data_IF_359285628210
#
_entry.id   IF_359285628210
#
_cell.length_a   1.000
_cell.length_b   1.000
_cell.length_c   1.000
_cell.angle_alpha   90.00
_cell.angle_beta   90.00
_cell.angle_gamma   90.00
#
_symmetry.space_group_name_H-M   'P 1'
#
loop_
_entity.id
_entity.type
_entity.pdbx_description
1 polymer ?
#
# COMPACT_ATOMS: atom_id res chain seq x y z
N UNK A 1 12.49 -2.83 26.37
CA UNK A 1 12.13 -3.13 24.76
C UNK A 1 12.46 -1.98 24.10
N UNK A 2 13.37 -2.43 23.38
CA UNK A 2 14.17 -1.70 22.14
C UNK A 2 13.42 -2.39 21.16
N UNK A 3 12.35 -1.58 20.07
CA UNK A 3 11.82 -2.05 18.75
C UNK A 3 12.91 -1.24 18.27
N UNK A 4 14.03 -2.02 17.45
CA UNK A 4 14.84 -1.36 16.22
C UNK A 4 14.37 -1.40 14.70
N UNK A 5 13.23 -1.70 14.69
CA UNK A 5 12.53 -2.00 13.46
C UNK A 5 11.18 -0.58 13.14
N UNK A 6 11.53 0.33 12.18
CA UNK A 6 10.82 1.14 11.45
C UNK A 6 9.52 1.14 11.11
N UNK A 7 9.49 -0.08 10.11
CA UNK A 7 8.42 0.26 9.23
C UNK A 7 7.60 -1.38 9.02
N UNK A 8 6.21 -1.26 8.38
CA UNK A 8 5.91 -2.65 8.71
C UNK A 8 4.89 -2.89 7.26
N UNK A 9 4.72 -3.56 6.50
CA UNK A 9 3.55 -4.03 5.38
C UNK A 9 2.44 -5.19 5.90
N UNK A 10 1.47 -4.74 5.54
CA UNK A 10 0.39 -5.54 5.67
C UNK A 10 -0.83 -5.43 4.18
N UNK A 11 -1.19 -7.15 4.69
CA UNK A 11 -2.57 -6.70 3.64
C UNK A 11 -3.64 -7.10 4.63
N UNK A 12 -4.77 -6.59 4.17
CA UNK A 12 -6.33 -6.74 4.65
C UNK A 12 -6.75 -8.31 4.77
N UNK A 13 -6.64 -8.38 5.49
CA UNK A 13 -6.97 -10.24 6.34
C UNK A 13 -8.16 -10.83 5.53
N UNK A 14 -9.06 -10.18 4.67
CA UNK A 14 -10.35 -10.74 4.81
C UNK A 14 -11.46 -9.50 4.46
N UNK A 15 -12.21 -9.49 3.49
CA UNK A 15 -13.73 -8.51 2.99
C UNK A 15 -14.42 -8.88 3.59
N UNK A 16 -14.52 -8.72 5.03
CA UNK A 16 -15.55 -8.89 6.08
C UNK A 16 -14.71 -8.07 7.20
N UNK A 17 -16.23 -7.93 8.24
CA UNK A 17 -15.98 -7.05 9.86
C UNK A 17 -14.80 -7.65 10.14
N UNK A 18 -14.62 -9.00 10.39
CA UNK A 18 -13.96 -9.33 11.55
C UNK A 18 -12.40 -9.58 10.66
N UNK A 19 -12.12 -9.68 9.71
CA UNK A 19 -10.94 -9.38 8.78
C UNK A 19 -10.64 -7.73 9.01
N UNK A 20 -11.74 -6.78 8.79
CA UNK A 20 -11.06 -4.94 8.64
C UNK A 20 -10.22 -4.89 10.47
N UNK A 21 -11.67 -6.06 11.29
CA UNK A 21 -10.92 -5.22 12.88
C UNK A 21 -9.65 -5.62 13.32
N UNK A 22 -9.41 -7.13 13.05
CA UNK A 22 -8.32 -8.00 13.13
C UNK A 22 -7.58 -7.04 12.45
N UNK A 23 -6.92 -6.68 11.50
CA UNK A 23 -6.33 -6.04 10.36
C UNK A 23 -6.15 -4.79 11.51
N UNK A 24 -7.11 -3.59 11.74
CA UNK A 24 -7.12 -3.05 12.63
C UNK A 24 -6.06 -3.20 13.92
N UNK A 25 -6.40 -3.86 14.56
CA UNK A 25 -6.13 -4.59 15.55
C UNK A 25 -4.63 -4.15 15.34
N UNK A 26 -4.13 -4.79 14.77
CA UNK A 26 -2.77 -5.44 14.34
C UNK A 26 -1.95 -4.12 13.66
N UNK A 27 -2.81 -2.74 13.45
CA UNK A 27 -2.22 -1.88 12.90
C UNK A 27 -1.91 -0.75 14.01
N UNK A 28 -2.57 -0.78 15.11
CA UNK A 28 -3.07 -0.43 16.40
C UNK A 28 -1.73 -1.24 17.15
N UNK A 29 -1.62 -1.81 17.05
CA UNK A 29 -0.17 -2.74 18.13
C UNK A 29 0.93 -2.44 17.17
N UNK A 30 1.16 -2.04 16.23
CA UNK A 30 2.28 -1.87 15.44
C UNK A 30 2.40 -0.06 15.70
N UNK A 31 1.79 0.45 15.48
CA UNK A 31 1.86 2.12 15.71
C UNK A 31 2.24 2.16 17.32
N UNK A 32 1.71 1.46 18.04
CA UNK A 32 1.73 1.58 19.96
C UNK A 32 3.60 1.56 19.17
N UNK A 33 4.15 0.35 19.03
CA UNK A 33 5.55 0.36 18.92
C UNK A 33 6.06 1.37 18.59
N UNK A 34 5.73 2.65 17.83
CA UNK A 34 6.25 3.28 16.56
C UNK A 34 6.76 3.02 15.40
N UNK A 35 5.94 2.04 14.78
CA UNK A 35 6.21 1.46 13.33
C UNK A 35 5.48 2.60 12.50
N UNK A 36 5.68 2.49 11.12
CA UNK A 36 4.64 3.41 9.88
C UNK A 36 4.23 1.67 9.56
N UNK A 37 3.23 2.37 8.47
CA UNK A 37 2.79 1.20 7.62
C UNK A 37 2.37 1.64 6.38
N UNK A 38 2.85 0.07 5.40
CA UNK A 38 1.86 -0.08 4.38
C UNK A 38 0.81 -0.92 4.16
N UNK A 39 -0.42 -0.62 3.82
CA UNK A 39 -1.28 -1.03 3.41
C UNK A 39 -2.27 -1.77 2.39
N UNK A 40 -2.31 -2.88 1.92
CA UNK A 40 -2.81 -3.00 1.01
C UNK A 40 -5.00 -2.94 1.35
N UNK A 41 -5.77 -2.52 0.71
CA UNK A 41 -6.70 -2.47 0.98
C UNK A 41 -7.92 -2.81 -0.35
N UNK A 42 -7.25 -2.91 -1.52
CA UNK A 42 -8.15 -3.48 -2.64
C UNK A 42 -9.00 -4.57 -2.90
N UNK A 43 -9.01 -5.55 -1.93
CA UNK A 43 -9.68 -6.13 -1.83
C UNK A 43 -10.53 -6.27 -0.96
N UNK A 44 -10.97 -5.02 -0.39
CA UNK A 44 -12.23 -4.99 0.48
C UNK A 44 -13.51 -4.06 -0.75
N UNK A 45 -14.78 -4.54 -0.57
CA UNK A 45 -15.95 -4.41 -1.58
C UNK A 45 -16.31 -3.50 -1.57
N UNK A 46 -16.70 -2.65 -2.60
CA UNK A 46 -16.48 -1.05 -3.15
C UNK A 46 -18.19 -0.75 -2.97
N UNK A 47 -18.41 0.46 -2.78
CA UNK A 47 -19.72 0.92 -2.32
C UNK A 47 -20.74 0.45 -2.91
N UNK A 48 -22.00 0.60 -2.55
CA UNK A 48 -23.24 -0.33 -3.13
C UNK A 48 -22.95 -2.26 -2.93
N UNK A 49 -22.07 -2.11 -3.12
CA UNK A 49 -21.78 -4.06 -3.21
C UNK A 49 -22.80 -4.35 -2.31
N UNK A 50 -23.10 -5.80 -2.38
CA UNK A 50 -24.14 -6.11 -1.76
C UNK A 50 -23.23 -7.07 -0.57
N UNK A 51 -24.40 -7.19 0.56
CA UNK A 51 -23.36 -8.24 2.12
C UNK A 51 -24.62 -8.95 2.38
N UNK A 52 -24.23 -10.10 1.92
CA UNK A 52 -25.02 -11.64 1.92
C UNK A 52 -25.68 -11.43 3.28
N UNK A 53 -24.80 -11.06 4.06
CA UNK A 53 -24.87 -12.05 5.61
C UNK A 53 -26.49 -10.53 6.24
N UNK A 54 -25.94 -9.38 6.17
CA UNK A 54 -27.04 -8.49 6.74
C UNK A 54 -27.92 -8.10 5.75
N UNK A 55 -27.96 -8.34 4.63
CA UNK A 55 -28.73 -8.05 3.47
C UNK A 55 -29.14 -6.70 3.27
N UNK A 56 -27.54 -6.05 3.07
CA UNK A 56 -27.23 -4.73 2.72
C UNK A 56 -26.49 -4.26 1.85
N UNK A 57 -26.02 -3.36 1.87
CA UNK A 57 -25.08 -2.83 1.07
C UNK A 57 -23.84 -2.48 1.69
N UNK A 58 -22.26 -2.51 0.79
CA UNK A 58 -21.19 -1.74 1.50
C UNK A 58 -21.30 -0.27 1.61
N UNK A 59 -20.78 0.10 2.65
CA UNK A 59 -20.21 1.82 2.08
C UNK A 59 -19.20 2.24 1.72
N UNK A 60 -18.27 1.07 1.09
CA UNK A 60 -17.03 1.22 0.52
C UNK A 60 -15.78 1.46 1.27
N UNK A 61 -15.31 1.75 0.71
CA UNK A 61 -13.70 2.23 1.56
C UNK A 61 -13.32 3.63 2.13
N UNK A 62 -14.41 4.82 1.98
CA UNK A 62 -14.31 5.82 2.51
C UNK A 62 -14.42 5.88 4.10
N UNK A 63 -15.41 5.09 4.23
CA UNK A 63 -16.03 4.87 5.83
C UNK A 63 -14.66 4.27 6.65
N UNK A 64 -14.61 2.79 6.28
CA UNK A 64 -13.30 2.00 6.49
C UNK A 64 -12.60 3.00 7.04
N UNK A 65 -11.94 3.55 5.64
CA UNK A 65 -10.51 4.08 6.08
C UNK A 65 -10.74 5.70 6.91
N UNK A 66 -12.06 6.16 7.52
CA UNK A 66 -11.85 6.66 8.46
C UNK A 66 -12.24 6.10 9.43
N UNK A 67 -12.12 4.58 9.96
CA UNK A 67 -11.94 4.50 11.46
C UNK A 67 -10.22 4.00 11.56
N UNK A 68 -9.60 3.71 9.73
CA UNK A 68 -8.05 3.66 10.66
C UNK A 68 -7.32 5.24 10.26
N UNK A 69 -8.05 5.92 10.00
CA UNK A 69 -7.75 7.62 10.56
C UNK A 69 -7.79 8.01 11.99
N UNK A 70 -9.15 7.56 12.74
CA UNK A 70 -9.30 8.16 13.84
C UNK A 70 -8.23 6.88 14.71
N UNK A 71 -8.27 6.38 14.54
CA UNK A 71 -6.83 4.64 15.00
C UNK A 71 -5.48 5.38 14.78
N UNK A 72 -5.16 6.18 13.69
CA UNK A 72 -3.86 6.60 13.39
C UNK A 72 -3.18 7.79 14.20
N UNK A 73 -4.54 8.65 15.00
CA UNK A 73 -4.62 9.82 15.56
C UNK A 73 -4.89 9.14 16.88
N UNK A 74 -5.51 8.30 17.49
CA UNK A 74 -5.32 8.21 18.82
C UNK A 74 -4.26 7.29 19.19
N UNK A 75 -3.73 6.15 18.27
CA UNK A 75 -2.40 5.67 18.79
C UNK A 75 -1.51 6.18 18.10
N UNK A 76 -0.95 7.14 19.00
CA UNK A 76 0.36 7.97 18.73
C UNK A 76 1.54 7.31 18.92
N UNK A 77 2.90 7.67 18.25
CA UNK A 77 4.06 7.03 17.86
C UNK A 77 4.74 7.56 19.51
N UNK A 78 4.36 6.84 20.48
CA UNK A 78 5.27 7.49 22.01
C UNK A 78 4.85 8.70 22.64
N UNK A 79 3.16 8.86 22.80
CA UNK A 79 2.78 9.73 23.21
C UNK A 79 2.78 10.91 23.22
N UNK A 80 2.07 11.72 22.20
CA UNK A 80 1.92 12.67 21.39
C UNK A 80 2.84 13.24 20.85
N UNK A 81 4.15 12.58 20.44
CA UNK A 81 5.07 12.93 19.25
C UNK A 81 5.10 12.82 18.07
N UNK A 82 4.12 11.86 17.55
CA UNK A 82 4.09 11.38 15.76
C UNK A 82 2.81 11.07 15.89
N UNK A 83 1.71 11.61 15.13
CA UNK A 83 0.25 10.62 14.76
C UNK A 83 1.01 9.29 14.27
N UNK A 84 0.43 8.29 14.43
CA UNK A 84 0.44 7.28 13.86
C UNK A 84 0.58 7.31 11.97
N UNK A 85 1.33 6.45 11.10
CA UNK A 85 1.52 6.90 10.12
C UNK A 85 1.54 5.99 8.86
N UNK A 86 0.08 5.58 8.48
CA UNK A 86 0.00 4.30 7.92
C UNK A 86 -0.59 4.94 6.14
N UNK A 87 0.18 4.33 5.00
CA UNK A 87 0.11 4.74 4.14
C UNK A 87 -0.90 3.64 3.13
N UNK A 88 -2.22 3.74 2.81
CA UNK A 88 -2.84 3.62 1.91
C UNK A 88 -2.76 2.38 0.77
N UNK A 89 -2.57 1.71 0.32
CA UNK A 89 -2.34 1.23 -1.21
C UNK A 89 -3.63 0.39 -2.09
N UNK A 90 -4.05 1.45 -2.62
CA UNK A 90 -5.12 0.79 -3.32
C UNK A 90 -4.49 0.75 -5.26
N UNK A 91 -5.32 -0.29 -5.96
CA UNK A 91 -5.05 -0.25 -7.59
C UNK A 91 -6.19 0.70 -8.11
N UNK A 92 -6.39 1.28 -9.12
CA UNK A 92 -7.06 1.77 -9.73
C UNK A 92 -8.21 1.25 -10.59
N UNK A 93 -8.22 0.12 -10.88
CA UNK A 93 -9.49 -0.72 -11.13
C UNK A 93 -10.20 -0.80 -10.30
N UNK A 94 -10.40 -0.20 -8.80
CA UNK A 94 -10.88 -0.29 -7.48
C UNK A 94 -12.21 0.45 -7.73
N UNK A 95 -13.70 0.64 -7.57
CA UNK A 95 -14.40 1.38 -7.98
C UNK A 95 -14.52 2.27 -7.45
N UNK A 96 -14.24 2.25 -5.93
CA UNK A 96 -14.19 3.76 -5.08
C UNK A 96 -12.65 4.16 -5.26
N UNK A 97 -12.48 4.47 -6.23
CA UNK A 97 -10.63 5.22 -6.51
C UNK A 97 -11.10 6.59 -6.48
N UNK A 98 -11.86 7.13 -7.37
CA UNK A 98 -11.81 8.61 -7.33
C UNK A 98 -11.98 9.58 -5.39
N UNK A 99 -13.37 8.54 -5.30
CA UNK A 99 -13.29 9.26 -3.88
C UNK A 99 -11.88 8.67 -2.51
N UNK A 100 -11.56 7.41 -2.98
CA UNK A 100 -9.84 7.72 -2.45
C UNK A 100 -9.03 8.76 -2.83
N UNK A 101 -8.72 9.17 -4.07
CA UNK A 101 -8.21 10.28 -4.36
C UNK A 101 -8.70 11.57 -3.77
N UNK A 102 -9.66 11.92 -3.29
CA UNK A 102 -9.94 12.95 -2.98
C UNK A 102 -9.84 13.24 -0.94
N UNK A 103 -9.86 11.82 -0.62
CA UNK A 103 -9.57 11.82 1.14
C UNK A 103 -8.64 12.74 1.78
N UNK A 104 -7.58 13.25 1.10
CA UNK A 104 -6.11 14.15 1.73
C UNK A 104 -6.75 15.02 1.35
N UNK A 105 -7.52 15.32 0.29
CA UNK A 105 -7.70 17.25 -0.35
C UNK A 105 -8.09 17.43 1.16
N UNK A 106 -7.74 19.56 0.95
CA UNK A 106 -7.94 20.05 2.10
C UNK A 106 -9.43 20.31 2.54
N UNK A 107 -10.26 20.80 1.38
CA UNK A 107 -11.98 21.07 1.00
C UNK A 107 -12.33 19.87 0.99
N UNK A 108 -13.79 19.94 1.12
CA UNK A 108 -14.75 19.13 1.15
C UNK A 108 -15.40 18.80 2.79
N UNK A 109 -15.95 17.86 2.70
CA UNK A 109 -16.91 17.87 3.70
C UNK A 109 -16.13 16.07 4.60
N UNK A 110 -16.16 16.35 5.77
CA UNK A 110 -15.11 15.76 7.07
C UNK A 110 -15.69 14.32 7.01
N UNK A 111 -16.60 13.80 6.94
CA UNK A 111 -17.20 12.55 6.50
C UNK A 111 -16.72 11.76 5.46
N UNK A 112 -16.01 12.66 4.45
CA UNK A 112 -15.39 11.95 3.25
C UNK A 112 -13.73 12.33 3.33
N UNK A 113 -13.36 12.41 4.14
CA UNK A 113 -12.11 12.61 4.71
C UNK A 113 -11.00 11.76 5.45
N UNK A 114 -10.00 11.72 5.07
CA UNK A 114 -9.00 10.94 5.80
C UNK A 114 -7.81 11.56 6.08
N UNK A 115 -7.26 12.53 6.36
CA UNK A 115 -6.31 13.72 6.12
C UNK A 115 -5.09 13.33 6.92
N UNK A 116 -4.85 12.29 7.97
CA UNK A 116 -4.12 11.78 8.78
C UNK A 116 -3.06 10.37 7.89
N UNK A 117 -3.88 9.93 7.18
CA UNK A 117 -3.54 8.81 6.16
C UNK A 117 -2.74 9.42 4.97
N UNK A 118 -1.62 8.82 4.40
CA UNK A 118 -1.06 8.94 3.23
C UNK A 118 -1.56 7.78 2.30
N UNK A 119 -1.85 8.39 0.88
CA UNK A 119 -2.06 7.19 0.15
C UNK A 119 -1.46 7.09 -0.92
N UNK A 120 -1.56 5.80 -1.93
CA UNK A 120 -0.47 4.85 -3.14
C UNK A 120 -1.06 4.78 -3.97
N UNK A 121 -0.86 4.35 -4.81
CA UNK A 121 -1.38 3.73 -6.32
C UNK A 121 -0.30 2.48 -6.13
N UNK A 122 -1.28 1.54 -6.34
CA UNK A 122 -0.33 -0.17 -6.92
C UNK A 122 -0.52 0.16 -8.19
N UNK A 123 -0.27 0.29 -9.17
CA UNK A 123 -0.55 0.53 -10.63
C UNK A 123 0.06 -0.28 -11.39
N UNK A 124 -1.19 -1.49 -12.44
CA UNK A 124 -0.97 -2.22 -13.14
C UNK A 124 -0.15 -1.29 -14.32
N UNK A 125 0.83 -2.15 -15.43
CA UNK A 125 1.07 -1.45 -16.45
C UNK A 125 -0.23 -1.63 -17.43
N UNK A 126 -0.84 -2.14 -17.71
CA UNK A 126 -2.39 -2.34 -17.93
C UNK A 126 -3.01 -0.64 -18.29
N UNK A 127 -3.13 -0.04 -16.95
CA UNK A 127 -3.73 1.33 -16.48
C UNK A 127 -3.07 2.19 -17.49
N UNK A 128 -1.75 2.18 -17.33
CA UNK A 128 -0.61 2.91 -18.44
C UNK A 128 -0.98 2.51 -19.50
N UNK A 129 -1.11 1.90 -20.23
CA UNK A 129 -1.15 1.31 -21.82
C UNK A 129 -2.73 1.81 -22.35
N UNK A 130 -3.43 2.36 -21.31
CA UNK A 130 -5.30 2.26 -21.77
C UNK A 130 -5.09 3.92 -21.55
N UNK A 131 -4.00 4.46 -20.66
CA UNK A 131 -4.23 6.44 -20.50
C UNK A 131 -3.31 6.29 -22.04
N UNK A 132 -2.63 6.20 -22.17
CA UNK A 132 -1.49 6.04 -23.60
C UNK A 132 -2.54 6.15 -24.80
N UNK A 133 -3.31 5.50 -24.79
CA UNK A 133 -3.92 4.92 -26.22
C UNK A 133 -5.70 5.56 -25.47
N UNK A 134 -5.65 6.50 -24.60
CA UNK A 134 -7.13 7.40 -24.39
C UNK A 134 -8.17 5.80 -24.45
N UNK A 135 -8.16 4.75 -24.06
CA UNK A 135 -9.17 3.62 -24.21
C UNK A 135 -10.32 3.62 -22.53
N UNK A 136 -11.28 3.17 -22.88
CA UNK A 136 -11.37 3.00 -21.32
C UNK A 136 -10.79 1.89 -19.91
N UNK A 137 -11.23 2.19 -19.04
CA UNK A 137 -10.85 1.73 -17.62
C UNK A 137 -12.25 0.91 -17.33
N UNK A 138 -12.09 0.06 -17.17
CA UNK A 138 -13.32 -0.78 -16.20
C UNK A 138 -13.25 -0.34 -14.84
N UNK A 139 -14.38 -0.11 -13.97
CA UNK A 139 -13.72 -0.03 -12.32
C UNK A 139 -14.91 -1.20 -11.70
N UNK A 140 -14.27 -1.76 -11.03
CA UNK A 140 -14.73 -3.45 -10.59
C UNK A 140 -14.86 -3.00 -9.02
N UNK A 141 -15.55 -4.00 -8.40
CA UNK A 141 -15.81 -4.30 -7.08
C UNK A 141 -14.95 -6.00 -6.90
N UNK A 142 -13.88 -5.95 -6.18
CA UNK A 142 -13.19 -6.77 -5.76
C UNK A 142 -14.30 -8.00 -5.18
N UNK A 143 -15.35 -8.20 -4.66
CA UNK A 143 -16.52 -9.25 -4.28
C UNK A 143 -16.89 -9.56 -5.63
N UNK A 144 -17.20 -8.80 -6.83
CA UNK A 144 -17.20 -9.23 -7.81
C UNK A 144 -16.25 -9.64 -9.09
N UNK A 145 -15.10 -9.19 -8.47
CA UNK A 145 -14.20 -9.80 -10.16
C UNK A 145 -12.99 -9.72 -8.57
N UNK A 146 -12.79 -11.48 -8.23
CA UNK A 146 -11.38 -11.86 -7.09
C UNK A 146 -10.69 -11.53 -7.59
N UNK A 147 -9.30 -11.75 -6.94
CA UNK A 147 -8.36 -12.32 -7.44
C UNK A 147 -7.42 -11.24 -8.43
N UNK A 148 -7.96 -10.37 -8.71
CA UNK A 148 -7.09 -9.08 -9.46
C UNK A 148 -5.42 -8.90 -8.38
N UNK A 149 -6.03 -8.43 -7.23
CA UNK A 149 -4.82 -8.40 -6.11
C UNK A 149 -3.86 -9.32 -6.33
N UNK A 150 -4.22 -10.55 -6.23
CA UNK A 150 -3.26 -11.58 -6.05
C UNK A 150 -2.79 -12.17 -7.53
N UNK A 151 -3.12 -11.24 -9.11
CA UNK A 151 -2.30 -11.75 -10.13
C UNK A 151 -1.26 -10.50 -10.46
N UNK A 152 -0.54 -10.42 -11.55
CA UNK A 152 -0.13 -9.18 -12.06
C UNK A 152 0.38 -9.79 -13.59
N UNK A 153 0.97 -8.51 -14.23
CA UNK A 153 1.43 -8.52 -15.58
C UNK A 153 0.51 -9.41 -16.97
N UNK A 154 0.63 -10.33 -17.07
CA UNK A 154 0.27 -10.74 -18.29
C UNK A 154 -1.13 -11.61 -17.56
N UNK A 155 -1.02 -12.26 -16.80
CA UNK A 155 -1.98 -12.74 -15.64
C UNK A 155 -3.46 -11.97 -15.06
N UNK A 156 -2.93 -10.73 -14.84
CA UNK A 156 -3.60 -9.46 -14.53
C UNK A 156 -4.62 -9.03 -15.51
N UNK A 157 -3.91 -8.81 -16.79
CA UNK A 157 -4.45 -8.36 -18.09
C UNK A 157 -5.38 -9.20 -18.48
N UNK A 158 -4.94 -10.92 -18.71
CA UNK A 158 -6.31 -11.69 -18.90
C UNK A 158 -7.29 -11.63 -18.02
N UNK A 159 -7.61 -12.22 -16.70
CA UNK A 159 -8.13 -11.55 -15.89
C UNK A 159 -9.15 -10.46 -15.72
N UNK A 160 -8.57 -9.59 -15.70
CA UNK A 160 -9.17 -8.39 -15.76
C UNK A 160 -10.00 -8.47 -17.42
N UNK A 161 -9.31 -8.30 -18.46
CA UNK A 161 -10.23 -8.00 -19.63
C UNK A 161 -11.16 -9.26 -20.01
N UNK A 162 -10.89 -10.31 -19.16
CA UNK A 162 -12.28 -11.29 -18.45
C UNK A 162 -13.67 -11.15 -18.31
N UNK A 163 -13.38 -10.52 -16.89
CA UNK A 163 -14.15 -9.59 -16.23
C UNK A 163 -15.37 -8.82 -17.03
N UNK A 164 -13.58 -7.57 -17.62
CA UNK A 164 -14.73 -6.64 -19.10
C UNK A 164 -15.67 -7.66 -19.97
N UNK A 165 -15.40 -8.56 -20.82
CA UNK A 165 -15.65 -9.33 -21.67
C UNK A 165 -17.14 -10.01 -20.85
N UNK A 166 -16.98 -10.49 -19.50
CA UNK A 166 -18.11 -10.99 -18.72
C UNK A 166 -19.64 -10.05 -18.47
N UNK A 167 -18.89 -8.50 -18.63
CA UNK A 167 -19.61 -7.29 -17.94
C UNK A 167 -20.12 -7.58 -16.79
N UNK A 168 -18.41 -7.38 -15.96
CA UNK A 168 -18.59 -7.64 -14.55
C UNK A 168 -18.23 -6.63 -14.25
N UNK A 169 -18.69 -5.16 -14.36
CA UNK A 169 -17.91 -3.41 -14.17
C UNK A 169 -19.53 -3.17 -13.37
N UNK A 170 -18.60 -2.46 -12.84
CA UNK A 170 -19.59 -0.98 -12.29
C UNK A 170 -19.77 0.49 -12.83
N UNK A 171 -18.38 0.87 -13.34
CA UNK A 171 -18.62 1.58 -13.95
C UNK A 171 -17.68 1.76 -14.95
N UNK A 172 -17.62 2.42 -15.91
CA UNK A 172 -16.53 2.63 -16.98
C UNK A 172 -16.03 3.97 -17.07
N UNK A 173 -15.05 4.08 -17.48
CA UNK A 173 -14.38 5.63 -17.36
C UNK A 173 -13.86 6.07 -18.74
N UNK A 174 -13.26 6.86 -18.94
CA UNK A 174 -11.80 7.20 -19.87
C UNK A 174 -11.13 7.00 -18.85
N UNK A 175 -9.96 5.76 -19.27
CA UNK A 175 -8.71 6.09 -18.46
C UNK A 175 -8.01 7.34 -18.35
N UNK A 176 -7.62 8.15 -19.07
CA UNK A 176 -7.35 9.59 -19.18
C UNK A 176 -8.02 10.36 -17.81
N UNK A 177 -9.30 10.31 -18.03
CA UNK A 177 -10.26 10.53 -16.42
C UNK A 177 -9.85 10.60 -15.53
N UNK A 178 -9.45 9.23 -15.17
CA UNK A 178 -8.95 8.67 -14.49
C UNK A 178 -7.10 9.38 -13.76
N UNK A 179 -6.64 9.77 -15.20
CA UNK A 179 -5.34 10.04 -15.44
C UNK A 179 -5.30 11.42 -14.44
N UNK A 180 -6.23 12.07 -14.75
CA UNK A 180 -6.55 13.37 -14.99
C UNK A 180 -6.72 13.77 -13.13
N UNK A 181 -7.97 12.77 -12.52
CA UNK A 181 -8.05 13.01 -11.33
C UNK A 181 -6.59 12.74 -10.14
N UNK A 182 -6.16 11.38 -10.66
CA UNK A 182 -4.49 11.52 -10.40
C UNK A 182 -3.49 12.95 -10.63
N UNK A 183 -3.53 13.27 -11.26
CA UNK A 183 -2.68 14.24 -10.87
C UNK A 183 -3.35 15.60 -10.99
N UNK A 184 -4.76 15.58 -10.72
CA UNK A 184 -5.07 17.24 -9.42
C UNK A 184 -5.08 16.57 -8.25
N UNK A 185 -4.88 15.27 -7.69
CA UNK A 185 -4.85 15.16 -6.20
C UNK A 185 -3.31 15.53 -5.98
N UNK A 186 -2.34 14.95 -6.91
CA UNK A 186 -0.98 14.92 -6.55
C UNK A 186 -0.52 16.66 -6.69
N UNK A 187 -0.98 17.28 -7.68
CA UNK A 187 -1.27 18.86 -7.62
C UNK A 187 -1.91 19.73 -6.02
N UNK A 188 -2.59 18.98 -5.82
CA UNK A 188 -3.20 19.58 -4.27
C UNK A 188 -2.58 19.10 -3.09
N UNK A 189 -2.24 17.79 -3.21
CA UNK A 189 -1.39 17.56 -1.84
C UNK A 189 -0.30 16.74 -2.10
N UNK A 190 0.13 16.69 -3.18
CA UNK A 190 1.62 15.68 -3.30
C UNK A 190 1.54 14.26 -3.51
N UNK A 191 0.18 13.66 -3.45
CA UNK A 191 0.02 12.51 -3.16
C UNK A 191 -1.05 11.95 -4.25
N UNK A 192 -1.54 11.05 -4.65
CA UNK A 192 -0.92 9.77 -4.11
C UNK A 192 0.53 9.46 -4.58
N UNK A 193 1.13 8.59 -3.53
CA UNK A 193 2.78 8.03 -4.18
C UNK A 193 2.14 6.95 -5.15
N UNK A 194 3.24 7.14 -5.98
CA UNK A 194 3.05 6.19 -7.88
C UNK A 194 3.84 4.68 -7.44
N UNK A 195 3.28 3.48 -7.11
CA UNK A 195 4.27 2.53 -7.78
C UNK A 195 3.58 1.42 -8.86
N UNK A 196 4.31 1.01 -9.78
CA UNK A 196 4.54 0.03 -10.48
C UNK A 196 4.60 -1.75 -10.18
N UNK A 197 3.00 -1.98 -10.39
CA UNK A 197 2.51 -3.26 -9.22
C UNK A 197 3.46 -4.34 -10.04
N UNK A 198 3.66 -4.06 -11.48
CA UNK A 198 3.96 -5.10 -12.30
C UNK A 198 5.54 -5.05 -12.32
N UNK A 199 6.29 -3.86 -12.24
CA UNK A 199 7.71 -4.02 -12.20
C UNK A 199 8.15 -4.24 -11.03
N UNK A 200 7.06 -3.95 -9.66
CA UNK A 200 7.59 -4.81 -8.20
C UNK A 200 7.77 -6.20 -8.28
N UNK A 201 6.86 -6.73 -8.92
CA UNK A 201 6.95 -7.98 -8.88
C UNK A 201 7.42 -8.48 -9.59
N UNK A 202 7.62 -8.18 -10.85
CA UNK A 202 8.69 -8.99 -12.12
C UNK A 202 10.03 -8.86 -11.16
N UNK A 203 10.37 -8.02 -11.19
CA UNK A 203 12.09 -7.77 -10.62
C UNK A 203 12.18 -7.85 -9.13
N UNK A 204 11.22 -8.36 -8.42
CA UNK A 204 11.60 -9.30 -6.72
C UNK A 204 11.97 -10.59 -6.88
N UNK A 205 13.06 -10.35 -6.01
CA UNK A 205 13.49 -11.70 -5.66
C UNK A 205 12.28 -12.81 -4.71
N UNK A 206 11.05 -11.89 -4.25
CA UNK A 206 10.38 -12.62 -3.37
C UNK A 206 8.87 -13.10 -4.99
N UNK A 207 9.63 -13.04 -5.63
CA UNK A 207 8.36 -12.97 -6.69
C UNK A 207 7.68 -14.56 -6.45
N UNK A 208 8.41 -15.65 -5.82
CA UNK A 208 8.33 -17.14 -5.60
C UNK A 208 7.43 -17.16 -4.31
N UNK A 209 7.03 -16.25 -3.75
CA UNK A 209 5.85 -16.35 -2.66
C UNK A 209 4.56 -16.21 -2.61
N UNK A 210 4.23 -15.34 -4.12
CA UNK A 210 3.33 -14.83 -5.03
C UNK A 210 3.18 -13.42 -5.20
N UNK A 211 2.04 -13.27 -5.47
CA UNK A 211 2.24 -11.58 -5.59
C UNK A 211 2.07 -10.94 -4.64
N UNK A 212 3.26 -9.54 -4.82
CA UNK A 212 3.16 -8.34 -3.70
C UNK A 212 2.06 -7.25 -4.17
N UNK A 213 1.52 -7.10 -2.58
CA UNK A 213 0.04 -6.33 -3.04
C UNK A 213 0.22 -4.67 -2.61
N UNK A 214 1.30 -4.53 -1.91
CA UNK A 214 1.64 -2.98 -1.80
C UNK A 214 3.51 -3.22 -1.65
N UNK A 215 3.27 -2.00 -0.77
CA UNK A 215 4.98 -1.06 -0.28
C UNK A 215 4.92 -0.55 0.96
N UNK A 216 5.86 -0.54 1.62
CA UNK A 216 5.81 0.61 2.97
C UNK A 216 5.39 1.99 2.88
N UNK A 217 5.06 2.31 4.17
CA UNK A 217 4.67 3.88 4.54
C UNK A 217 5.82 4.70 3.23
N UNK A 218 7.01 4.62 3.14
CA UNK A 218 8.00 5.62 2.42
C UNK A 218 8.32 4.70 1.09
N UNK A 219 7.87 4.07 0.23
CA UNK A 219 7.58 3.30 -1.16
C UNK A 219 9.06 2.40 -1.34
N UNK A 220 9.84 2.24 -0.51
CA UNK A 220 11.03 1.62 -1.06
C UNK A 220 11.24 0.40 -0.78
N UNK A 221 10.04 -0.24 0.12
CA UNK A 221 10.39 -1.44 0.03
C UNK A 221 9.32 -2.31 -0.52
N UNK A 222 9.80 -3.15 -1.05
CA UNK A 222 8.77 -4.33 -1.65
C UNK A 222 8.79 -5.92 -1.16
N UNK A 223 7.79 -6.01 -0.23
CA UNK A 223 8.02 -7.50 0.18
C UNK A 223 6.65 -7.89 0.20
N UNK A 224 6.59 -9.09 0.09
CA UNK A 224 5.35 -10.20 0.36
C UNK A 224 4.93 -9.87 1.29
N UNK A 225 3.03 -9.69 1.41
CA UNK A 225 2.51 -10.32 2.79
C UNK A 225 1.23 -10.80 2.38
N UNK A 226 0.55 -11.62 3.40
CA UNK A 226 -0.42 -12.42 3.61
C UNK A 226 -1.33 -12.17 4.90
N UNK A 227 -2.44 -12.90 5.06
CA UNK A 227 -2.91 -13.20 6.47
C UNK A 227 -2.36 -13.69 7.15
N UNK A 228 -1.47 -14.12 6.83
CA UNK A 228 -0.22 -14.58 8.01
C UNK A 228 0.81 -14.00 8.20
N UNK A 229 1.22 -13.08 7.14
CA UNK A 229 2.67 -13.23 6.95
C UNK A 229 2.65 -11.37 7.15
N UNK A 230 2.71 -10.71 8.24
CA UNK A 230 3.26 -9.10 8.05
C UNK A 230 4.58 -8.61 7.32
N UNK A 231 4.98 -7.71 6.69
CA UNK A 231 6.27 -8.21 6.09
C UNK A 231 7.10 -6.54 7.21
N UNK A 232 8.49 -6.73 7.05
CA UNK A 232 9.08 -6.04 8.31
C UNK A 232 10.52 -5.10 7.37
N UNK A 233 10.77 -4.34 8.01
CA UNK A 233 11.93 -3.18 6.93
C UNK A 233 12.80 -3.31 8.47
N UNK A 234 14.09 -4.19 7.82
CA UNK A 234 15.35 -3.73 9.02
C UNK A 234 16.51 -2.99 7.65
N UNK A 235 16.49 -1.56 8.25
CA UNK A 235 17.11 -0.33 7.65
C UNK A 235 18.35 0.25 8.24
N UNK A 236 19.20 0.48 7.93
CA UNK A 236 20.64 1.20 7.87
C UNK A 236 20.66 1.87 6.59
N UNK A 237 21.26 2.92 7.03
CA UNK A 237 21.84 4.16 5.98
C UNK A 237 23.65 3.88 5.91
N UNK A 238 23.84 4.07 4.81
CA UNK A 238 25.49 4.45 4.59
C UNK A 238 25.83 6.15 4.53
N UNK A 239 26.87 6.48 5.11
CA UNK A 239 27.06 7.89 4.83
C UNK A 239 28.29 7.62 3.42
N UNK A 240 27.07 7.95 2.09
CA UNK A 240 27.91 8.09 1.20
C UNK A 240 29.55 8.81 0.80
N UNK A 241 29.44 10.33 1.49
CA UNK A 241 30.42 11.18 1.88
C UNK A 241 31.52 10.75 2.23
N UNK A 242 31.65 9.63 3.39
CA UNK A 242 32.93 9.37 4.07
C UNK A 242 33.51 8.81 3.05
N UNK A 243 33.83 8.16 1.73
CA UNK A 243 33.88 7.52 0.81
C UNK A 243 34.92 8.34 -0.15
N UNK A 244 34.64 9.44 0.12
CA UNK A 244 35.59 10.47 -1.01
C UNK A 244 36.96 10.71 -0.18
N UNK A 245 37.66 10.54 -0.84
CA UNK A 245 39.25 10.48 -0.33
C UNK A 245 39.82 11.83 -0.69
N UNK A 246 40.78 12.51 -0.11
CA UNK A 246 41.63 13.71 -0.21
C UNK A 246 42.12 14.00 -1.91
N UNK A 247 41.98 13.08 -2.39
CA UNK A 247 42.32 12.54 -3.93
C UNK A 247 41.40 13.05 -5.16
N UNK A 248 40.42 13.15 -4.40
CA UNK A 248 38.47 13.24 -5.20
C UNK A 248 38.23 11.94 -5.55
N UNK A 249 38.72 11.14 -5.48
CA UNK A 249 38.34 9.45 -6.09
C UNK A 249 37.26 8.65 -4.63
N UNK A 250 36.94 7.82 -5.61
CA UNK A 250 35.38 7.00 -4.26
C UNK A 250 36.13 5.91 -4.02
N UNK A 251 36.36 5.82 -2.68
CA UNK A 251 36.88 4.69 -2.48
C UNK A 251 35.65 2.98 -2.26
N UNK A 252 35.36 2.69 -3.08
CA UNK A 252 34.60 1.77 -3.44
C UNK A 252 34.64 0.36 -2.75
N UNK A 253 35.93 0.17 -2.28
CA UNK A 253 36.44 -0.83 -1.67
C UNK A 253 36.33 -1.26 -0.08
N UNK A 254 36.27 0.25 0.54
CA UNK A 254 36.13 0.65 1.64
C UNK A 254 34.47 0.38 1.44
N UNK A 255 33.25 0.80 0.78
CA UNK A 255 32.16 0.99 1.02
C UNK A 255 31.75 -0.48 0.78
N UNK A 256 32.24 -0.83 0.18
CA UNK A 256 32.02 -2.61 -0.13
C UNK A 256 32.29 -3.66 1.02
N UNK A 257 33.35 -3.08 2.27
CA UNK A 257 33.66 -3.72 3.38
C UNK A 257 32.49 -3.36 4.47
N UNK A 258 31.98 -2.16 4.31
CA UNK A 258 31.22 -1.50 5.43
C UNK A 258 30.16 -1.95 5.26
N UNK A 259 29.32 -2.19 4.17
CA UNK A 259 28.66 -2.35 3.33
C UNK A 259 28.31 -4.32 3.97
N UNK A 260 29.20 -5.38 4.03
CA UNK A 260 29.13 -6.15 4.45
C UNK A 260 29.09 -6.27 6.31
N UNK A 261 29.41 -5.40 6.91
CA UNK A 261 29.22 -5.18 8.30
C UNK A 261 28.02 -4.82 8.52
N UNK A 262 27.04 -3.62 7.70
CA UNK A 262 25.95 -3.81 7.84
C UNK A 262 25.21 -4.56 7.37
N UNK A 263 25.46 -5.99 6.72
CA UNK A 263 24.08 -6.76 6.45
C UNK A 263 24.25 -7.71 7.38
N UNK A 264 25.42 -8.11 8.02
CA UNK A 264 25.78 -9.26 9.17
C UNK A 264 24.62 -8.49 10.28
N UNK A 265 24.98 -7.20 10.54
CA UNK A 265 24.46 -6.17 11.54
C UNK A 265 23.02 -6.69 11.85
N UNK A 266 22.39 -6.34 10.38
CA UNK A 266 20.87 -5.85 10.05
C UNK A 266 20.44 -7.57 10.22
N UNK A 267 20.83 -8.58 9.87
CA UNK A 267 20.78 -10.25 10.09
C UNK A 267 20.35 -10.48 11.58
N UNK A 268 21.79 -9.92 12.28
CA UNK A 268 21.60 -10.26 13.20
C UNK A 268 20.02 -9.61 14.30
N UNK A 269 20.23 -8.27 13.91
CA UNK A 269 18.74 -7.58 14.29
C UNK A 269 17.34 -8.36 14.25
N UNK A 270 17.07 -9.27 12.71
CA UNK A 270 16.18 -9.85 12.85
C UNK A 270 15.56 -10.63 14.38
N UNK A 271 16.92 -11.60 14.45
CA UNK A 271 16.99 -12.77 15.57
C UNK A 271 16.45 -12.10 17.02
N UNK A 272 16.64 -10.62 17.53
CA UNK A 272 17.01 -10.17 18.64
C UNK A 272 15.74 -9.00 18.65
N UNK A 273 14.74 -8.98 17.71
CA UNK A 273 14.02 -7.57 17.56
C UNK A 273 12.95 -8.04 18.42
N UNK A 274 12.13 -6.89 19.05
CA UNK A 274 10.93 -7.69 19.42
C UNK A 274 9.72 -7.22 18.04
N UNK A 275 8.92 -8.24 18.21
CA UNK A 275 7.77 -8.33 17.22
C UNK A 275 6.94 -7.71 17.68
N UNK A 276 5.75 -6.49 17.22
CA UNK A 276 4.24 -6.34 17.92
C UNK A 276 3.24 -7.28 17.54
N UNK A 277 3.04 -8.05 16.36
CA UNK A 277 2.13 -8.78 16.28
C UNK A 277 3.32 -10.28 15.96
N UNK A 278 2.64 -11.41 15.71
CA UNK A 278 3.18 -12.87 15.56
C UNK A 278 3.54 -12.94 14.38
N UNK A 279 2.94 -12.51 13.42
CA UNK A 279 2.30 -12.60 11.55
C UNK A 279 3.72 -11.86 11.14
#
# INVERSE_FOLDING_TARGET
LFVFISCFLLCMKDDSIEGIYDTLKQCALISKSAGGIGLAVSCIRATGSYIAGTNGNSNGLVPMLRVYNNTARYVDQGGNKRPGAFAIYLEPWHLDIFEFLDLKKNTGKEEQRARDLFFALWIPDLFMKRVETNQDWSLMCPNECPGLDEVWGEEFEKLYESYEKQGRVRRVVKAQQLWYAIIESQTETGTPYMLYKDSCNRKSNQQNLGTIKCSNLCTEIVEYTSKDEVAVCNLASIALNMYVTSEHTYDFKKLAEVTKVIVRNLNKIIDINYYPVPE
#
